data_IF_759372086186
#
_entry.id   IF_759372086186
#
_cell.length_a   1.000
_cell.length_b   1.000
_cell.length_c   1.000
_cell.angle_alpha   90.00
_cell.angle_beta   90.00
_cell.angle_gamma   90.00
#
_symmetry.space_group_name_H-M   'P 1'
#
loop_
_entity.id
_entity.type
_entity.pdbx_description
1 polymer ?
#
# COMPACT_ATOMS: atom_id res chain seq x y z
N UNK A 1 19.48 -7.75 -14.17
CA UNK A 1 18.11 -7.64 -13.81
C UNK A 1 17.89 -6.52 -12.64
N UNK A 2 16.80 -6.16 -13.01
CA UNK A 2 16.35 -4.48 -12.01
C UNK A 2 16.12 -5.24 -10.88
N UNK A 3 16.20 -4.77 -9.19
CA UNK A 3 15.85 -4.67 -8.10
C UNK A 3 14.39 -4.77 -8.61
N UNK A 4 13.48 -5.41 -7.24
CA UNK A 4 11.98 -5.29 -7.28
C UNK A 4 11.62 -4.20 -6.04
N UNK A 5 11.09 -3.33 -6.74
CA UNK A 5 10.35 -2.02 -5.71
C UNK A 5 9.05 -2.38 -5.16
N UNK A 6 9.18 -1.87 -4.09
CA UNK A 6 7.85 -1.38 -2.69
C UNK A 6 7.00 -0.42 -3.88
N UNK A 7 5.42 -0.87 -3.56
CA UNK A 7 3.81 -0.35 -4.01
C UNK A 7 3.08 -0.41 -2.49
N UNK A 8 2.44 0.31 -2.97
CA UNK A 8 1.28 0.42 -1.33
C UNK A 8 0.20 -1.05 -1.80
N UNK A 9 0.03 -1.87 -1.02
CA UNK A 9 -0.49 -3.12 -0.79
C UNK A 9 -2.03 -2.43 -1.37
N UNK A 10 -2.58 -1.66 -1.42
CA UNK A 10 -3.88 -0.96 -1.86
C UNK A 10 -3.99 -1.10 -3.87
N UNK A 11 -2.89 -0.40 -3.93
CA UNK A 11 -3.14 -0.09 -5.47
C UNK A 11 -2.37 -1.56 -6.24
N UNK A 12 -1.70 -2.93 -5.66
CA UNK A 12 -2.02 -4.12 -5.44
C UNK A 12 -3.25 -4.55 -5.53
N UNK A 13 -4.75 -4.30 -4.96
CA UNK A 13 -5.95 -4.73 -4.95
C UNK A 13 -5.57 -5.45 -3.85
N UNK A 14 -4.60 -5.39 -2.57
CA UNK A 14 -5.43 -6.12 -1.40
C UNK A 14 -6.13 -5.01 -0.58
N UNK A 15 -7.52 -5.46 -0.05
CA UNK A 15 -8.55 -4.38 0.38
C UNK A 15 -7.93 -4.17 1.91
N UNK A 16 -6.53 -3.27 1.90
CA UNK A 16 -6.32 -2.55 3.64
C UNK A 16 -6.46 -1.42 3.48
N UNK A 17 -7.39 -0.31 2.83
CA UNK A 17 -7.59 0.56 2.92
C UNK A 17 -8.19 0.96 4.49
N UNK A 18 -8.26 2.35 4.55
CA UNK A 18 -8.84 2.65 6.15
C UNK A 18 -10.05 2.20 6.39
N UNK A 19 -11.19 2.49 4.94
CA UNK A 19 -12.45 2.08 4.57
C UNK A 19 -12.54 0.54 4.29
N UNK A 20 -11.73 -0.60 4.52
CA UNK A 20 -11.65 -1.56 4.07
C UNK A 20 -11.63 -1.88 2.52
N UNK A 21 -11.50 -0.69 1.95
CA UNK A 21 -11.75 -1.32 0.19
C UNK A 21 -10.03 -1.41 -0.31
N UNK A 22 -10.29 -1.36 -1.55
CA UNK A 22 -8.54 -1.28 -2.31
C UNK A 22 -8.63 -0.31 -3.52
N UNK A 23 -7.67 0.26 -4.20
CA UNK A 23 -7.82 1.23 -4.97
C UNK A 23 -6.60 0.36 -6.53
N UNK A 24 -6.88 -0.80 -7.05
CA UNK A 24 -6.47 -1.32 -7.35
C UNK A 24 -5.96 -0.30 -8.77
N UNK A 25 -4.12 -0.42 -9.18
CA UNK A 25 -3.99 0.26 -10.34
C UNK A 25 -3.56 -0.61 -11.22
N UNK A 26 -3.69 -1.03 -12.56
CA UNK A 26 -3.59 -2.04 -13.38
C UNK A 26 -2.04 -2.42 -13.56
N UNK A 27 -1.42 -1.10 -13.99
CA UNK A 27 0.20 -1.40 -14.34
C UNK A 27 0.68 -1.85 -12.97
N UNK A 28 0.49 -1.60 -11.72
CA UNK A 28 0.87 -2.01 -10.53
C UNK A 28 0.44 -3.42 -10.26
N UNK A 29 -0.60 -3.99 -10.49
CA UNK A 29 -1.09 -5.09 -10.07
C UNK A 29 -0.37 -6.22 -11.31
N UNK A 30 -0.02 -5.61 -12.47
CA UNK A 30 0.61 -6.41 -13.49
C UNK A 30 2.02 -6.53 -12.48
N UNK A 31 2.26 -5.42 -12.21
CA UNK A 31 3.74 -5.39 -12.02
C UNK A 31 4.22 -6.91 -10.90
N UNK A 32 2.97 -6.50 -9.82
CA UNK A 32 3.34 -7.82 -9.18
C UNK A 32 2.90 -9.64 -9.22
N UNK A 33 2.30 -9.61 -10.23
CA UNK A 33 1.77 -10.54 -11.25
C UNK A 33 3.46 -11.02 -11.66
N UNK A 34 4.32 -10.16 -12.29
CA UNK A 34 5.65 -10.36 -13.07
C UNK A 34 6.41 -10.26 -12.16
N UNK A 35 6.49 -10.50 -10.83
CA UNK A 35 7.37 -10.33 -9.61
C UNK A 35 8.48 -9.86 -9.92
N UNK A 36 8.15 -7.98 -10.29
CA UNK A 36 9.15 -7.27 -10.47
C UNK A 36 8.27 -5.49 -9.82
N UNK A 37 7.41 -6.09 -8.54
CA UNK A 37 6.92 -5.50 -7.30
C UNK A 37 6.28 -6.22 -6.28
N UNK A 38 7.09 -5.33 -4.85
CA UNK A 38 6.28 -6.21 -3.41
C UNK A 38 5.17 -5.59 -2.88
N UNK A 39 4.06 -5.69 -2.74
CA UNK A 39 3.23 -4.75 -2.43
C UNK A 39 3.38 -5.07 -0.67
N UNK A 40 3.09 -3.92 -0.10
CA UNK A 40 3.56 -3.86 1.52
C UNK A 40 2.31 -2.51 1.58
N UNK A 41 1.70 -2.41 2.88
CA UNK A 41 0.85 -1.55 3.98
C UNK A 41 1.44 -1.32 4.71
N UNK A 42 2.11 -0.16 5.09
CA UNK A 42 3.13 0.56 6.49
C UNK A 42 1.81 0.93 7.44
N UNK A 43 0.88 1.02 7.03
CA UNK A 43 -0.05 1.29 8.21
C UNK A 43 -0.47 -0.02 9.02
N UNK A 44 -0.94 -1.30 8.18
CA UNK A 44 -1.02 -2.56 8.38
C UNK A 44 0.31 -3.49 9.56
N UNK A 45 1.21 -3.13 8.26
CA UNK A 45 2.79 -3.36 9.24
C UNK A 45 2.93 -2.71 10.30
N UNK A 46 2.56 -1.22 10.81
CA UNK A 46 3.04 -0.94 12.04
C UNK A 46 1.59 -1.39 13.02
N UNK A 47 0.75 -2.42 12.96
CA UNK A 47 -0.32 -2.57 13.20
C UNK A 47 -1.66 -2.11 13.46
N UNK A 48 -1.96 -1.61 12.60
CA UNK A 48 -3.23 -0.85 12.59
C UNK A 48 -4.28 -1.96 11.76
N UNK A 49 -5.11 -1.70 12.15
CA UNK A 49 -6.47 -2.86 11.35
C UNK A 49 -7.00 -2.31 10.47
N UNK A 50 -8.19 -3.38 10.06
CA UNK A 50 -8.25 -2.41 8.69
C UNK A 50 -9.86 -3.60 8.60
N UNK A 51 -10.92 -2.57 8.68
CA UNK A 51 -11.08 -1.48 8.46
C UNK A 51 -10.20 -0.57 9.82
N UNK A 52 -10.04 1.14 9.74
CA UNK A 52 -9.31 2.20 10.60
C UNK A 52 -9.90 3.10 10.27
N UNK A 53 -10.38 4.34 11.47
CA UNK A 53 -10.65 5.77 11.18
C UNK A 53 -9.72 6.41 10.34
N UNK A 54 -10.20 7.43 9.53
CA UNK A 54 -9.11 8.40 8.65
C UNK A 54 -7.98 9.15 9.44
N UNK A 55 -6.48 9.50 8.91
CA UNK A 55 -5.55 10.13 9.93
C UNK A 55 -5.22 10.67 8.88
N UNK A 56 -4.72 11.91 9.70
CA UNK A 56 -3.69 13.60 8.95
C UNK A 56 -2.48 13.84 9.47
N UNK A 57 -1.61 13.84 8.75
CA UNK A 57 -0.17 13.98 9.74
C UNK A 57 -0.51 15.97 10.03
N UNK A 58 -0.21 16.15 11.57
CA UNK A 58 -0.54 17.35 11.87
C UNK A 58 1.05 18.12 12.56
N UNK A 59 1.62 18.57 11.90
CA UNK A 59 3.17 19.44 12.08
C UNK A 59 4.30 18.44 11.66
N UNK A 60 4.10 17.92 10.86
CA UNK A 60 5.28 17.13 9.64
C UNK A 60 6.45 18.30 9.48
N UNK A 61 7.77 17.74 9.49
CA UNK A 61 8.60 18.70 9.18
C UNK A 61 9.22 18.33 8.02
N UNK A 62 8.76 16.94 7.50
CA UNK A 62 9.42 16.40 6.25
C UNK A 62 11.11 16.23 6.60
N UNK A 63 11.75 15.30 6.60
CA UNK A 63 13.40 15.33 6.22
C UNK A 63 14.08 15.53 4.86
#
# INVERSE_FOLDING_TARGET
MSAPFLVSACLAGIPCRYDGGAKPDPAIVRAVAEGRAFPACAEVAGGLPTPRPPAEIRGGGGA
#
